data_IF_920251838801
#
_entry.id   IF_920251838801
#
_cell.length_a   1.000
_cell.length_b   1.000
_cell.length_c   1.000
_cell.angle_alpha   90.00
_cell.angle_beta   90.00
_cell.angle_gamma   90.00
#
_symmetry.space_group_name_H-M   'P 1'
#
loop_
_entity.id
_entity.type
_entity.pdbx_description
1 polymer ?
#
# COMPACT_ATOMS: atom_id res chain seq x y z
N UNK A 1 33.40 1.90 1.51
CA UNK A 1 32.88 1.78 2.87
C UNK A 1 31.07 2.09 2.27
N UNK A 2 30.96 1.39 3.05
CA UNK A 2 28.91 0.74 3.30
C UNK A 2 28.51 1.04 4.61
N UNK A 3 27.64 1.97 5.26
CA UNK A 3 26.87 2.87 5.75
C UNK A 3 25.47 2.03 6.12
N UNK A 4 25.62 1.99 7.68
CA UNK A 4 24.50 1.28 7.66
C UNK A 4 23.24 2.75 7.87
N UNK A 5 21.93 2.93 7.49
CA UNK A 5 21.54 4.01 8.02
C UNK A 5 19.97 3.78 8.93
N UNK A 6 20.34 4.06 10.22
CA UNK A 6 18.74 4.15 11.71
C UNK A 6 18.70 5.55 12.02
N UNK A 7 17.22 6.04 11.12
CA UNK A 7 16.94 7.40 12.21
C UNK A 7 15.68 7.31 12.67
N UNK A 8 15.53 8.45 13.30
CA UNK A 8 14.41 8.45 14.51
C UNK A 8 13.05 8.58 13.29
N UNK A 9 11.74 8.24 13.83
CA UNK A 9 10.45 8.39 13.31
C UNK A 9 9.59 10.26 13.03
N UNK A 10 9.22 10.70 12.39
CA UNK A 10 8.32 11.94 12.54
C UNK A 10 7.02 11.05 12.11
N UNK A 11 5.77 11.72 12.66
CA UNK A 11 4.57 10.70 12.80
C UNK A 11 4.36 10.69 10.59
N UNK A 12 3.58 9.42 10.85
CA UNK A 12 3.35 8.95 9.23
C UNK A 12 1.81 9.57 9.10
N UNK A 13 1.78 10.61 7.57
CA UNK A 13 1.00 10.80 6.75
C UNK A 13 -0.31 10.07 6.41
N UNK A 14 -1.27 9.88 5.95
CA UNK A 14 -2.56 9.12 6.03
C UNK A 14 -2.32 7.81 4.47
N UNK A 15 -1.02 7.77 4.07
CA UNK A 15 -0.61 7.39 2.95
C UNK A 15 1.01 6.64 3.13
N UNK A 16 1.38 6.85 4.12
CA UNK A 16 2.68 6.67 4.65
C UNK A 16 2.91 4.90 4.43
N UNK A 17 3.88 4.78 3.54
CA UNK A 17 3.95 2.74 3.23
C UNK A 17 5.43 3.18 2.46
N UNK A 18 5.97 1.84 2.04
CA UNK A 18 7.36 2.21 1.65
C UNK A 18 6.75 1.24 0.63
N UNK A 19 7.17 1.63 -0.81
CA UNK A 19 6.39 0.84 -2.10
C UNK A 19 7.61 0.90 -3.00
N UNK A 20 7.96 -0.73 -3.78
CA UNK A 20 9.15 -0.73 -4.36
C UNK A 20 8.86 0.30 -5.71
N UNK A 21 8.25 0.30 -6.20
CA UNK A 21 7.69 0.99 -7.43
C UNK A 21 8.22 2.13 -7.61
N UNK A 22 7.58 2.65 -6.06
CA UNK A 22 7.83 4.56 -5.67
C UNK A 22 9.34 4.66 -5.15
N UNK A 23 9.95 3.81 -4.87
CA UNK A 23 11.29 3.99 -4.71
C UNK A 23 12.27 4.11 -5.91
N UNK A 24 11.52 3.07 -6.99
CA UNK A 24 12.39 3.43 -8.48
C UNK A 24 12.15 4.49 -9.11
N UNK A 25 10.97 5.13 -8.90
CA UNK A 25 10.78 6.72 -9.53
C UNK A 25 11.28 7.89 -8.85
N UNK A 26 11.09 7.90 -7.40
CA UNK A 26 12.17 8.86 -6.26
C UNK A 26 13.57 8.67 -7.29
N UNK A 27 14.11 7.62 -7.28
CA UNK A 27 15.21 7.49 -7.81
C UNK A 27 15.76 7.82 -9.02
N UNK A 28 14.99 7.90 -9.53
CA UNK A 28 15.15 8.47 -11.22
C UNK A 28 14.46 9.66 -11.20
N UNK A 29 13.83 10.12 -10.43
CA UNK A 29 14.00 11.80 -10.41
C UNK A 29 15.42 12.34 -10.18
N UNK A 30 15.73 11.54 -8.91
CA UNK A 30 16.99 11.93 -8.13
C UNK A 30 18.02 12.08 -9.36
N UNK A 31 18.11 11.28 -9.79
CA UNK A 31 19.16 10.96 -11.01
C UNK A 31 19.01 12.05 -12.16
N UNK A 32 17.76 12.29 -12.66
CA UNK A 32 17.22 13.04 -13.69
C UNK A 32 17.73 14.60 -13.43
N UNK A 33 17.14 15.02 -11.52
CA UNK A 33 17.91 15.91 -11.34
C UNK A 33 19.82 16.64 -11.70
N UNK A 34 19.85 15.23 -11.17
CA UNK A 34 21.44 14.90 -11.23
C UNK A 34 22.68 14.93 -12.64
N UNK A 35 21.52 14.85 -13.59
CA UNK A 35 21.61 14.41 -15.08
C UNK A 35 22.23 13.08 -15.42
N UNK A 36 22.19 12.45 -14.30
CA UNK A 36 22.61 10.94 -14.17
C UNK A 36 21.34 9.77 -15.48
N UNK A 37 21.72 9.27 -16.23
CA UNK A 37 20.87 8.22 -17.48
C UNK A 37 19.65 7.34 -16.33
N UNK A 38 18.93 7.74 -16.54
CA UNK A 38 17.78 6.48 -16.00
C UNK A 38 18.19 4.93 -16.44
N UNK A 39 17.31 4.52 -15.07
CA UNK A 39 17.51 3.36 -14.91
C UNK A 39 16.44 2.82 -14.69
N UNK A 40 16.67 1.58 -15.38
CA UNK A 40 15.53 0.43 -16.25
C UNK A 40 15.23 -0.95 -14.99
N UNK A 41 13.52 -1.03 -14.48
CA UNK A 41 13.75 -1.98 -13.73
C UNK A 41 13.89 -3.35 -14.36
N UNK A 42 14.54 -4.02 -13.69
CA UNK A 42 15.15 -5.81 -13.80
C UNK A 42 14.46 -6.27 -13.26
N UNK A 43 13.76 -7.51 -13.61
CA UNK A 43 12.77 -8.25 -12.22
C UNK A 43 13.66 -9.07 -11.85
N UNK A 44 14.62 -9.59 -12.63
CA UNK A 44 15.81 -10.45 -11.89
C UNK A 44 16.13 -10.20 -10.53
N UNK A 45 16.76 -8.61 -10.76
CA UNK A 45 17.11 -7.27 -9.63
C UNK A 45 16.25 -7.50 -9.07
N UNK A 46 14.85 -7.22 -8.68
CA UNK A 46 13.68 -6.85 -7.80
C UNK A 46 13.83 -8.25 -7.00
N UNK A 47 13.74 -9.44 -7.58
CA UNK A 47 13.35 -10.73 -7.22
C UNK A 47 14.39 -10.74 -6.26
N UNK A 48 16.12 -10.71 -6.57
CA UNK A 48 17.27 -10.69 -5.48
C UNK A 48 16.96 -9.83 -4.80
N UNK A 49 16.35 -8.43 -4.85
CA UNK A 49 16.48 -7.69 -3.56
C UNK A 49 14.86 -7.98 -2.53
N UNK A 50 13.82 -8.61 -3.14
CA UNK A 50 12.76 -9.58 -2.08
C UNK A 50 13.77 -10.14 -1.34
N UNK A 51 13.87 -11.58 -2.33
CA UNK A 51 14.88 -12.73 -1.51
C UNK A 51 15.61 -11.94 -0.56
N UNK A 52 16.56 -10.72 -0.25
CA UNK A 52 17.27 -10.39 0.62
C UNK A 52 16.28 -9.58 1.73
N UNK A 53 15.47 -8.79 1.31
CA UNK A 53 14.43 -8.22 2.43
C UNK A 53 14.01 -9.08 2.99
N UNK A 54 13.52 -10.24 2.91
CA UNK A 54 12.63 -11.34 2.98
C UNK A 54 14.20 -12.25 4.54
N UNK A 55 14.88 -12.02 4.16
CA UNK A 55 16.18 -12.69 4.78
C UNK A 55 16.36 -12.38 5.78
N UNK A 56 16.62 -10.78 5.65
CA UNK A 56 16.88 -10.04 7.01
C UNK A 56 15.92 -9.71 7.66
N UNK A 57 14.28 -9.85 7.26
CA UNK A 57 13.33 -9.83 8.11
C UNK A 57 13.26 -10.76 8.65
N UNK A 58 12.92 -12.05 8.41
CA UNK A 58 12.50 -13.13 8.96
C UNK A 58 13.81 -13.74 10.13
N UNK A 59 14.86 -13.26 9.75
CA UNK A 59 16.47 -13.46 10.92
C UNK A 59 16.73 -12.54 11.86
N UNK A 60 16.05 -10.87 11.15
CA UNK A 60 16.60 -10.09 12.48
C UNK A 60 17.49 -9.57 12.25
N UNK A 61 18.05 -9.22 11.47
CA UNK A 61 19.17 -8.81 10.79
C UNK A 61 19.41 -7.94 9.54
N UNK A 62 20.44 -6.80 10.07
CA UNK A 62 20.36 -5.81 8.81
C UNK A 62 21.89 -5.47 8.60
N UNK A 63 22.55 -6.19 7.21
CA UNK A 63 23.48 -5.98 7.24
C UNK A 63 23.96 -6.53 5.25
N UNK A 64 24.67 -5.69 4.91
CA UNK A 64 25.37 -6.06 2.98
C UNK A 64 25.43 -7.40 3.14
N UNK A 65 26.69 -8.18 4.09
CA UNK A 65 26.46 -9.50 4.05
C UNK A 65 25.56 -10.79 4.94
N UNK A 66 24.85 -11.41 5.08
CA UNK A 66 24.62 -11.99 6.08
C UNK A 66 25.27 -12.80 6.96
N UNK A 67 24.79 -12.54 8.34
CA UNK A 67 25.43 -13.36 9.34
C UNK A 67 26.24 -14.70 9.36
N UNK A 68 25.62 -15.75 8.01
CA UNK A 68 26.25 -17.04 7.65
C UNK A 68 26.81 -17.28 6.57
N UNK A 69 27.47 -15.88 6.58
CA UNK A 69 28.65 -15.58 5.48
C UNK A 69 27.97 -15.41 3.95
N UNK A 70 26.67 -15.58 3.51
CA UNK A 70 26.49 -15.40 2.05
C UNK A 70 26.51 -14.00 1.86
N UNK A 71 27.38 -13.48 1.00
CA UNK A 71 27.90 -12.29 0.21
C UNK A 71 26.51 -12.03 -0.81
N UNK A 72 26.24 -10.51 -0.46
CA UNK A 72 25.61 -9.64 -1.17
C UNK A 72 24.59 -10.00 -2.62
N UNK A 73 26.32 -10.28 -3.74
CA UNK A 73 26.09 -10.71 -4.91
C UNK A 73 25.48 -12.03 -4.85
N UNK A 74 25.51 -13.23 -4.21
CA UNK A 74 24.95 -14.18 -4.12
C UNK A 74 23.51 -14.01 -4.48
N UNK A 75 22.66 -13.19 -3.44
CA UNK A 75 21.37 -12.63 -4.14
C UNK A 75 20.93 -12.82 -5.92
N UNK A 76 22.06 -11.96 -6.63
CA UNK A 76 22.15 -11.80 -8.01
C UNK A 76 21.87 -12.48 -8.65
N UNK A 77 23.15 -13.35 -8.65
CA UNK A 77 23.43 -15.10 -9.02
C UNK A 77 21.97 -16.24 -8.90
N UNK A 78 21.56 -15.98 -7.50
CA UNK A 78 20.42 -16.59 -7.35
C UNK A 78 19.31 -16.43 -7.62
N UNK A 79 19.28 -15.51 -8.66
CA UNK A 79 18.13 -14.86 -9.75
C UNK A 79 18.16 -14.64 -11.14
N UNK A 80 19.61 -15.18 -11.43
CA UNK A 80 20.13 -15.43 -12.65
C UNK A 80 20.74 -14.40 -13.11
N UNK A 81 21.38 -13.04 -12.39
CA UNK A 81 21.42 -11.96 -13.13
C UNK A 81 23.00 -11.74 -12.98
N UNK A 82 23.15 -12.01 -14.08
CA UNK A 82 24.85 -12.08 -14.42
C UNK A 82 25.30 -10.30 -14.88
N UNK A 83 26.01 -9.55 -13.97
CA UNK A 83 26.35 -8.61 -13.98
C UNK A 83 28.29 -7.84 -14.45
N UNK A 84 28.27 -6.66 -15.01
CA UNK A 84 29.42 -5.98 -15.18
C UNK A 84 30.06 -5.57 -14.54
N UNK A 85 28.84 -4.83 -13.55
CA UNK A 85 28.76 -3.60 -12.55
C UNK A 85 27.29 -3.89 -11.72
N UNK A 86 27.67 -4.56 -10.05
CA UNK A 86 26.71 -4.30 -9.48
C UNK A 86 26.91 -3.31 -8.42
N UNK A 87 25.64 -2.96 -7.85
CA UNK A 87 25.65 -1.82 -6.66
C UNK A 87 24.54 -1.97 -5.42
N UNK A 88 24.08 -1.82 -4.17
CA UNK A 88 23.54 -1.69 -3.21
C UNK A 88 23.43 -1.19 -2.24
N UNK A 89 22.13 -0.38 -1.97
CA UNK A 89 21.31 0.14 -0.48
C UNK A 89 20.87 -0.59 0.01
N UNK A 90 20.86 -0.24 1.56
CA UNK A 90 19.79 -0.67 2.39
C UNK A 90 19.10 0.06 2.97
N UNK A 91 17.85 0.38 3.55
CA UNK A 91 17.48 0.34 4.67
C UNK A 91 16.40 -0.34 5.35
N UNK A 92 16.27 0.38 6.63
CA UNK A 92 15.07 -0.53 7.86
C UNK A 92 14.52 0.38 8.79
N UNK A 93 13.30 0.36 9.30
CA UNK A 93 12.61 0.83 10.01
C UNK A 93 12.01 2.02 9.55
N UNK A 94 12.01 2.05 8.30
CA UNK A 94 11.46 3.14 7.70
C UNK A 94 9.62 2.53 7.27
N UNK A 95 8.83 4.17 7.04
CA UNK A 95 7.40 4.12 6.62
C UNK A 95 7.03 4.78 5.66
N UNK A 96 7.70 5.34 5.11
CA UNK A 96 7.45 6.12 3.90
C UNK A 96 8.81 6.30 2.78
N UNK A 97 8.33 5.83 1.50
CA UNK A 97 9.34 5.57 0.41
C UNK A 97 10.22 7.08 0.20
N UNK A 98 9.74 7.97 0.34
CA UNK A 98 10.57 9.33 0.42
C UNK A 98 11.72 9.63 1.34
N UNK A 99 11.03 9.36 2.35
CA UNK A 99 12.38 9.21 3.94
C UNK A 99 13.24 8.09 3.75
N UNK A 100 13.04 7.41 2.86
CA UNK A 100 14.29 6.23 2.33
C UNK A 100 15.17 6.90 1.46
N UNK A 101 13.98 7.69 0.38
CA UNK A 101 15.31 7.93 -0.78
C UNK A 101 16.24 9.82 0.29
N UNK A 102 15.60 10.21 0.72
CA UNK A 102 16.09 11.56 1.28
C UNK A 102 16.99 11.20 2.58
N UNK A 103 16.90 9.96 2.77
CA UNK A 103 18.11 9.49 3.67
C UNK A 103 19.54 8.87 3.27
N UNK A 104 19.24 8.76 1.74
CA UNK A 104 19.87 7.95 0.95
C UNK A 104 20.53 8.96 0.31
N UNK A 105 20.13 10.00 -0.38
CA UNK A 105 20.70 11.11 -0.52
C UNK A 105 21.58 12.17 0.05
N UNK A 106 21.01 12.30 1.45
CA UNK A 106 21.70 12.47 2.65
C UNK A 106 23.68 11.71 3.16
N UNK A 107 23.57 10.62 2.43
CA UNK A 107 24.39 9.71 2.59
C UNK A 107 25.28 10.09 0.91
N UNK A 108 26.62 9.89 2.18
CA UNK A 108 27.61 9.82 0.69
C UNK A 108 27.51 8.92 0.05
N UNK A 109 27.85 7.88 0.63
CA UNK A 109 28.40 6.29 0.18
C UNK A 109 26.81 6.06 -0.91
N UNK A 110 25.72 5.85 -0.39
CA UNK A 110 24.03 5.70 -0.85
C UNK A 110 23.79 6.64 -2.19
N UNK A 111 24.14 7.89 -1.75
CA UNK A 111 23.94 8.74 -3.15
C UNK A 111 24.82 8.23 -4.11
N UNK A 112 26.57 8.19 -4.01
CA UNK A 112 27.57 7.66 -4.70
C UNK A 112 27.06 6.72 -5.56
N UNK A 113 25.92 5.15 -4.91
CA UNK A 113 25.06 4.10 -5.50
C UNK A 113 24.06 4.80 -6.69
N UNK A 114 23.45 5.49 -6.02
CA UNK A 114 22.18 6.24 -6.55
C UNK A 114 22.62 7.16 -8.50
N UNK A 115 23.66 7.74 -7.92
CA UNK A 115 24.01 8.56 -8.60
C UNK A 115 25.18 8.16 -10.30
N UNK A 116 25.44 6.84 -10.11
CA UNK A 116 26.64 6.22 -10.57
C UNK A 116 26.04 6.00 -12.01
N UNK A 117 26.88 6.51 -12.89
CA UNK A 117 26.21 6.57 -14.43
C UNK A 117 27.01 5.05 -15.15
N UNK A 118 27.70 3.96 -14.72
CA UNK A 118 27.56 2.84 -14.86
C UNK A 118 26.40 2.06 -15.45
N UNK A 119 25.66 2.01 -14.14
CA UNK A 119 24.15 1.26 -13.55
C UNK A 119 23.22 1.67 -15.20
N UNK A 120 22.55 0.87 -15.04
CA UNK A 120 21.11 0.93 -16.86
C UNK A 120 20.22 0.33 -16.16
N UNK A 121 20.22 -0.37 -14.73
CA UNK A 121 19.09 -1.31 -14.14
C UNK A 121 19.01 -1.24 -13.04
N UNK A 122 17.48 -1.58 -12.08
CA UNK A 122 17.62 -1.20 -10.70
C UNK A 122 16.62 -2.57 -10.70
N UNK A 123 16.82 -2.88 -9.25
CA UNK A 123 15.83 -3.78 -8.45
C UNK A 123 15.33 -3.65 -7.27
N UNK A 124 13.95 -3.16 -6.66
CA UNK A 124 13.88 -2.90 -5.00
C UNK A 124 12.82 -3.92 -4.78
N UNK A 125 13.30 -4.41 -3.20
CA UNK A 125 12.25 -5.33 -2.44
C UNK A 125 12.62 -4.69 -1.03
N UNK A 126 11.14 -5.03 -0.22
CA UNK A 126 10.63 -4.44 0.73
C UNK A 126 9.84 -5.69 1.64
N UNK A 127 10.40 -6.12 2.70
CA UNK A 127 9.99 -7.06 3.77
C UNK A 127 9.52 -6.28 4.81
N UNK A 128 8.33 -6.99 6.03
CA UNK A 128 8.67 -6.00 6.99
C UNK A 128 8.86 -7.39 7.86
N UNK A 129 9.29 -6.92 9.23
CA UNK A 129 10.14 -8.24 9.74
C UNK A 129 10.01 -7.28 11.14
N UNK A 130 11.17 -8.01 12.21
CA UNK A 130 11.47 -7.04 13.55
C UNK A 130 12.61 -6.79 13.36
N UNK A 131 13.59 -5.70 13.96
CA UNK A 131 14.82 -5.45 13.98
C UNK A 131 15.28 -4.91 15.18
N UNK A 132 15.71 -5.05 16.05
CA UNK A 132 16.12 -5.19 17.68
C UNK A 132 14.82 -4.78 18.22
N UNK A 133 13.74 -6.00 18.09
CA UNK A 133 12.69 -5.81 19.30
C UNK A 133 11.24 -5.29 18.47
N UNK A 134 11.44 -4.49 17.54
CA UNK A 134 10.59 -3.92 16.94
C UNK A 134 10.18 -3.95 15.54
N UNK A 135 9.20 -3.59 15.12
CA UNK A 135 8.29 -3.82 13.91
C UNK A 135 9.10 -3.46 12.87
N UNK A 136 9.78 -3.50 12.10
CA UNK A 136 10.56 -2.90 10.45
C UNK A 136 10.45 -3.29 9.41
N UNK A 137 10.21 -2.22 8.42
CA UNK A 137 10.37 -2.21 7.46
C UNK A 137 11.75 -2.46 6.58
N UNK A 138 12.18 -3.21 5.84
CA UNK A 138 13.51 -3.76 5.31
C UNK A 138 13.12 -3.60 4.06
N UNK A 139 14.28 -2.19 3.42
CA UNK A 139 14.05 -2.27 1.47
C UNK A 139 15.90 -2.13 1.35
N UNK A 140 15.59 -3.04 0.09
CA UNK A 140 16.90 -3.50 -0.48
C UNK A 140 16.96 -2.70 -2.11
N UNK A 141 17.47 -1.68 -2.04
CA UNK A 141 17.73 -2.01 -3.70
C UNK A 141 19.18 -2.17 -4.30
N UNK A 142 19.00 -3.09 -5.37
CA UNK A 142 20.34 -3.12 -6.24
C UNK A 142 20.00 -2.41 -7.48
N UNK A 143 21.31 -2.19 -7.95
CA UNK A 143 21.66 -2.09 -9.38
C UNK A 143 22.82 -2.72 -10.06
N UNK A 144 22.51 -2.66 -11.44
CA UNK A 144 23.36 -2.92 -11.97
C UNK A 144 23.62 -2.82 -13.26
N UNK A 145 24.24 -3.42 -13.83
CA UNK A 145 24.96 -3.00 -15.42
C UNK A 145 24.75 -4.45 -16.14
N UNK A 146 24.50 -5.15 -16.64
CA UNK A 146 23.64 -6.42 -17.23
C UNK A 146 25.73 -6.99 -17.86
N UNK A 147 26.27 -8.03 -18.04
CA UNK A 147 27.19 -9.05 -18.63
C UNK A 147 26.98 -9.34 -20.28
N UNK A 148 27.67 -8.55 -20.80
CA UNK A 148 27.58 -8.53 -22.43
C UNK A 148 26.77 -10.10 -22.60
N UNK A 149 27.12 -11.15 -22.02
CA UNK A 149 26.59 -12.49 -22.33
C UNK A 149 24.62 -12.17 -22.39
N UNK A 150 24.27 -11.36 -21.55
CA UNK A 150 23.00 -11.33 -21.54
C UNK A 150 22.25 -10.14 -22.53
N UNK A 151 23.24 -9.66 -23.57
CA UNK A 151 23.34 -9.05 -24.81
C UNK A 151 22.64 -9.89 -25.82
N UNK A 152 21.82 -10.73 -25.35
CA UNK A 152 21.32 -11.26 -26.76
C UNK A 152 20.02 -10.31 -27.37
N UNK A 153 20.94 -9.68 -28.78
CA UNK A 153 20.02 -8.27 -29.76
C UNK A 153 18.76 -7.74 -28.82
N UNK A 154 19.41 -6.75 -28.29
CA UNK A 154 18.54 -5.61 -28.59
C UNK A 154 19.66 -4.60 -29.41
N UNK A 155 20.02 -5.03 -30.77
CA UNK A 155 19.95 -3.81 -31.43
C UNK A 155 19.64 -2.47 -31.80
N UNK A 156 20.14 -1.68 -31.33
CA UNK A 156 19.30 -0.40 -32.42
C UNK A 156 19.37 -0.56 -33.23
N UNK A 157 18.09 -0.29 -33.77
CA UNK A 157 17.71 0.03 -35.36
C UNK A 157 17.95 0.91 -35.79
N UNK A 158 19.20 0.93 -36.86
CA UNK A 158 20.35 1.72 -37.29
C UNK A 158 19.43 2.42 -38.52
N UNK A 159 19.38 3.51 -38.36
CA UNK A 159 18.31 4.47 -39.76
C UNK A 159 18.22 3.87 -40.82
N UNK A 160 16.89 3.05 -40.79
CA UNK A 160 16.25 3.22 -41.95
C UNK A 160 15.07 3.65 -42.08
N UNK A 161 14.95 4.59 -42.90
CA UNK A 161 13.98 6.15 -43.09
C UNK A 161 12.64 6.02 -42.64
N UNK A 162 12.96 7.25 -42.35
CA UNK A 162 11.30 7.79 -41.52
C UNK A 162 10.65 6.86 -42.25
N UNK A 163 9.59 5.68 -42.12
CA UNK A 163 8.27 5.74 -42.27
C UNK A 163 7.45 6.82 -41.14
N UNK A 164 6.42 7.74 -41.37
CA UNK A 164 5.57 8.17 -40.72
C UNK A 164 4.84 7.19 -40.41
N UNK A 165 4.95 6.64 -39.10
CA UNK A 165 4.41 6.11 -38.76
C UNK A 165 3.22 6.67 -37.78
N UNK A 166 1.88 6.62 -38.46
CA UNK A 166 0.84 7.32 -38.25
C UNK A 166 0.31 7.00 -36.57
N UNK A 167 0.31 7.69 -35.71
CA UNK A 167 -0.13 6.90 -34.67
C UNK A 167 -1.98 6.83 -34.62
N UNK A 168 -2.54 6.07 -34.75
CA UNK A 168 -3.28 5.55 -34.46
C UNK A 168 -3.59 6.03 -32.98
N UNK A 169 -4.89 6.39 -33.24
CA UNK A 169 -5.66 7.11 -31.85
C UNK A 169 -5.80 6.00 -31.05
N UNK A 170 -5.36 5.88 -29.83
CA UNK A 170 -5.85 4.88 -28.84
C UNK A 170 -7.69 4.77 -28.91
N UNK A 171 -8.00 3.58 -29.83
CA UNK A 171 -9.45 3.86 -30.10
C UNK A 171 -10.65 3.78 -28.53
N UNK A 172 -11.33 4.26 -28.30
CA UNK A 172 -12.31 4.82 -27.12
C UNK A 172 -12.52 3.38 -26.47
N UNK A 173 -12.64 2.28 -27.54
CA UNK A 173 -12.63 0.78 -26.92
C UNK A 173 -11.28 0.55 -25.71
N UNK A 174 -10.07 0.89 -26.00
CA UNK A 174 -8.92 0.70 -24.64
C UNK A 174 -9.10 1.82 -23.91
N UNK A 175 -9.01 2.88 -23.97
CA UNK A 175 -9.68 3.60 -23.13
C UNK A 175 -10.97 3.91 -22.12
N UNK A 176 -11.61 2.90 -22.46
CA UNK A 176 -12.74 2.54 -22.14
C UNK A 176 -13.01 1.09 -21.29
N UNK A 177 -11.80 0.39 -21.89
CA UNK A 177 -11.47 -1.08 -21.65
C UNK A 177 -10.74 -0.60 -19.98
N UNK A 178 -10.20 0.10 -20.27
CA UNK A 178 -8.61 0.57 -19.12
C UNK A 178 -9.49 1.60 -18.02
N UNK A 179 -10.42 2.57 -18.07
CA UNK A 179 -11.24 3.44 -17.34
C UNK A 179 -12.27 2.35 -16.69
N UNK A 180 -12.90 1.19 -17.13
CA UNK A 180 -13.65 -0.09 -16.64
C UNK A 180 -12.65 -0.38 -16.08
N UNK A 181 -11.66 -0.97 -16.15
CA UNK A 181 -10.55 -1.98 -15.33
C UNK A 181 -10.42 -1.16 -13.82
N UNK A 182 -10.03 0.44 -14.01
CA UNK A 182 -9.54 1.43 -13.10
C UNK A 182 -10.98 2.01 -11.96
N UNK A 183 -11.84 1.34 -12.52
CA UNK A 183 -13.32 1.95 -12.13
C UNK A 183 -14.19 0.79 -11.83
N UNK A 184 -13.76 -0.41 -11.67
CA UNK A 184 -14.47 -1.57 -10.90
C UNK A 184 -14.56 -0.82 -9.20
N UNK A 185 -15.43 -1.29 -8.43
CA UNK A 185 -15.83 -0.65 -7.18
C UNK A 185 -15.20 -2.24 -6.83
N UNK A 186 -14.14 -2.37 -6.19
CA UNK A 186 -13.88 -3.64 -5.35
C UNK A 186 -14.86 -3.82 -4.10
N UNK A 187 -16.37 -4.07 -4.60
CA UNK A 187 -17.46 -3.98 -3.46
C UNK A 187 -17.14 -4.44 -2.13
N UNK A 188 -15.99 -5.70 -2.11
CA UNK A 188 -15.18 -6.06 -0.89
C UNK A 188 -14.52 -4.94 -0.20
N UNK A 189 -14.36 -4.26 -0.97
CA UNK A 189 -13.33 -3.32 0.12
C UNK A 189 -14.00 -1.64 0.16
N UNK A 190 -15.45 -1.13 -0.04
CA UNK A 190 -16.28 -0.61 0.51
C UNK A 190 -17.12 -1.74 1.87
N UNK A 191 -17.43 -2.31 1.74
CA UNK A 191 -17.99 -3.39 2.47
C UNK A 191 -16.96 -3.78 3.73
N UNK A 192 -15.95 -3.89 3.37
CA UNK A 192 -14.86 -4.13 4.56
C UNK A 192 -14.76 -2.86 5.25
N UNK A 193 -14.21 -1.42 4.43
CA UNK A 193 -14.04 -0.73 5.14
C UNK A 193 -15.26 0.19 6.06
N UNK A 194 -16.54 0.21 5.12
CA UNK A 194 -17.86 -0.13 6.35
C UNK A 194 -18.17 -0.49 7.75
N UNK A 195 -17.70 -1.90 7.55
CA UNK A 195 -17.50 -2.65 8.62
C UNK A 195 -16.79 -2.83 9.72
N UNK A 196 -15.69 -2.07 9.57
CA UNK A 196 -14.69 -1.65 10.14
C UNK A 196 -15.38 -0.16 11.07
N UNK A 197 -16.11 0.52 9.95
CA UNK A 197 -16.13 1.93 10.80
C UNK A 197 -17.37 1.88 11.81
N UNK A 198 -18.57 0.43 10.85
CA UNK A 198 -19.10 0.50 11.65
C UNK A 198 -18.85 -0.32 13.54
N UNK A 199 -18.19 -1.34 13.29
CA UNK A 199 -17.60 -1.48 14.44
C UNK A 199 -16.81 -0.78 15.45
N UNK A 200 -15.69 0.05 14.75
CA UNK A 200 -15.58 1.33 15.92
C UNK A 200 -16.29 2.07 16.56
N UNK A 201 -17.68 2.68 15.72
CA UNK A 201 -18.27 3.40 16.19
C UNK A 201 -19.07 2.82 17.26
N UNK A 202 -19.77 1.65 17.23
CA UNK A 202 -20.10 0.67 18.17
C UNK A 202 -19.63 0.84 19.63
N UNK A 203 -18.09 0.20 19.46
CA UNK A 203 -17.41 -0.16 20.51
C UNK A 203 -16.90 1.17 20.90
N UNK A 204 -16.73 2.69 20.01
CA UNK A 204 -17.19 4.36 21.17
C UNK A 204 -18.14 4.11 21.86
N UNK A 205 -18.99 3.63 21.24
CA UNK A 205 -20.61 3.60 21.79
C UNK A 205 -20.94 3.29 22.99
N UNK A 206 -20.58 1.97 23.30
CA UNK A 206 -20.15 0.92 24.50
C UNK A 206 -18.97 1.54 25.22
N UNK A 207 -17.66 1.97 25.02
CA UNK A 207 -17.07 3.21 25.89
C UNK A 207 -17.87 3.88 27.07
N UNK A 208 -18.35 4.54 26.14
CA UNK A 208 -19.27 5.58 26.28
C UNK A 208 -20.50 5.22 27.43
N UNK A 209 -21.05 4.22 26.74
CA UNK A 209 -22.12 3.55 27.65
C UNK A 209 -21.55 3.37 28.99
N UNK A 210 -20.37 2.77 29.51
CA UNK A 210 -19.85 1.90 30.42
C UNK A 210 -18.95 3.19 30.93
N UNK A 211 -18.81 4.53 31.11
CA UNK A 211 -18.91 5.53 31.81
C UNK A 211 -19.90 6.29 32.12
N UNK A 212 -21.06 6.30 31.49
CA UNK A 212 -22.11 6.49 32.34
C UNK A 212 -22.70 5.68 33.82
N UNK A 213 -22.35 4.19 33.78
CA UNK A 213 -22.45 3.86 35.07
C UNK A 213 -21.44 5.12 36.32
N UNK A 214 -20.61 5.49 36.02
CA UNK A 214 -19.40 5.78 36.74
C UNK A 214 -19.76 7.62 37.19
N UNK A 215 -20.44 8.17 36.51
CA UNK A 215 -20.46 9.59 37.29
C UNK A 215 -21.94 10.48 36.37
N UNK A 216 -23.53 11.09 37.19
CA UNK A 216 -23.91 11.34 36.62
C UNK A 216 -24.14 13.13 36.59
N UNK A 217 -23.15 13.60 35.93
CA UNK A 217 -23.70 15.22 36.45
C UNK A 217 -22.92 15.79 34.81
N UNK A 218 -24.04 16.62 34.03
CA UNK A 218 -24.80 17.31 32.91
C UNK A 218 -24.03 16.75 31.70
N UNK A 219 -24.23 15.57 31.39
CA UNK A 219 -23.89 15.26 29.94
C UNK A 219 -25.09 15.20 28.83
N UNK A 220 -25.86 16.13 29.42
CA UNK A 220 -26.91 16.62 28.17
C UNK A 220 -26.68 17.55 26.19
N UNK A 221 -25.43 17.92 26.84
CA UNK A 221 -24.61 18.40 25.61
C UNK A 221 -24.25 17.69 25.11
N UNK A 222 -23.26 16.74 25.12
CA UNK A 222 -22.43 15.80 24.83
C UNK A 222 -23.51 14.57 24.10
N UNK A 223 -24.71 14.05 24.56
CA UNK A 223 -25.36 13.10 24.31
C UNK A 223 -25.59 13.55 22.78
N UNK A 224 -26.55 14.54 22.64
CA UNK A 224 -26.34 15.42 21.63
C UNK A 224 -26.00 15.78 20.12
N UNK A 225 -24.54 15.55 20.42
CA UNK A 225 -23.75 16.01 19.54
C UNK A 225 -23.67 14.54 19.18
N UNK A 226 -23.50 13.84 19.86
CA UNK A 226 -23.35 11.71 19.33
C UNK A 226 -24.56 11.85 18.57
N UNK A 227 -25.40 11.63 19.07
CA UNK A 227 -26.67 11.33 18.16
C UNK A 227 -26.97 12.11 16.85
N UNK A 228 -26.80 13.55 16.76
CA UNK A 228 -26.71 14.13 15.69
C UNK A 228 -25.59 13.63 14.82
N UNK A 229 -24.32 13.36 14.50
CA UNK A 229 -22.92 12.99 14.04
C UNK A 229 -23.60 11.19 13.89
N UNK A 230 -24.10 10.69 14.70
CA UNK A 230 -24.51 9.40 14.38
C UNK A 230 -25.78 9.52 12.94
N UNK A 231 -26.63 10.01 13.24
CA UNK A 231 -27.61 10.74 12.53
C UNK A 231 -27.22 10.82 11.35
N UNK A 232 -26.52 11.93 10.94
CA UNK A 232 -25.83 12.42 10.02
C UNK A 232 -25.12 11.05 8.74
N UNK A 233 -24.27 10.67 9.44
CA UNK A 233 -23.67 9.44 9.44
C UNK A 233 -24.84 8.07 8.85
N UNK A 234 -25.50 8.16 9.21
CA UNK A 234 -26.61 7.62 8.66
C UNK A 234 -27.14 7.97 7.46
N UNK A 235 -27.92 9.04 7.51
CA UNK A 235 -28.03 9.80 6.26
C UNK A 235 -27.29 9.82 5.06
N UNK A 236 -26.43 10.03 5.37
CA UNK A 236 -24.98 10.16 4.25
C UNK A 236 -25.27 8.97 3.97
N UNK A 237 -25.10 7.51 4.13
CA UNK A 237 -24.83 6.16 4.10
C UNK A 237 -25.94 5.76 3.07
N UNK A 238 -27.47 6.31 3.54
CA UNK A 238 -28.43 5.90 3.12
C UNK A 238 -28.61 7.03 1.79
N UNK A 239 -27.91 7.66 1.53
CA UNK A 239 -28.18 8.56 0.42
C UNK A 239 -26.87 7.69 -0.74
N UNK A 240 -25.94 7.33 -0.66
CA UNK A 240 -25.19 6.42 -1.61
C UNK A 240 -25.68 4.41 -1.76
N UNK A 241 -27.28 4.62 -1.03
CA UNK A 241 -27.39 3.17 -1.47
C UNK A 241 -28.91 3.46 -2.02
N UNK A 242 -29.37 4.69 -2.76
CA UNK A 242 -30.57 5.19 -3.42
C UNK A 242 -30.39 4.74 -4.29
N UNK A 243 -31.47 4.07 -4.95
CA UNK A 243 -31.00 3.20 -6.30
C UNK A 243 -31.50 4.02 -7.63
N UNK A 244 -29.96 3.88 -7.82
CA UNK A 244 -29.97 4.97 -9.28
C UNK A 244 -30.59 4.25 -10.35
N UNK A 245 -30.89 4.93 -11.42
CA UNK A 245 -32.03 4.36 -12.61
C UNK A 245 -31.74 3.12 -12.85
N UNK A 246 -32.38 2.43 -12.64
CA UNK A 246 -32.51 0.76 -12.97
C UNK A 246 -32.93 0.03 -14.26
N UNK A 247 -32.15 -0.18 -15.60
CA UNK A 247 -32.01 -0.88 -16.43
C UNK A 247 -31.51 -1.63 -16.44
N UNK A 248 -30.99 -2.97 -16.47
CA UNK A 248 -30.42 -4.14 -16.36
C UNK A 248 -30.80 -5.45 -15.53
N UNK A 249 -30.91 -6.75 -16.02
CA UNK A 249 -31.73 -7.89 -15.36
C UNK A 249 -30.60 -8.18 -14.02
N UNK A 250 -29.63 -7.92 -13.89
CA UNK A 250 -29.09 -8.14 -12.74
C UNK A 250 -29.28 -7.75 -11.53
N UNK A 251 -30.61 -6.78 -11.11
CA UNK A 251 -30.80 -6.33 -9.99
C UNK A 251 -31.28 -6.92 -9.50
N UNK A 252 -32.63 -8.03 -10.02
CA UNK A 252 -33.42 -9.32 -9.57
C UNK A 252 -33.08 -9.91 -8.60
N UNK A 253 -31.38 -10.28 -8.47
CA UNK A 253 -30.66 -11.52 -7.33
C UNK A 253 -30.11 -10.59 -6.31
N UNK A 254 -29.87 -9.00 -6.30
CA UNK A 254 -29.23 -8.01 -5.46
C UNK A 254 -30.48 -7.84 -4.44
N UNK A 255 -31.51 -7.52 -5.07
CA UNK A 255 -32.84 -7.21 -4.24
C UNK A 255 -33.35 -7.99 -3.53
N UNK A 256 -33.51 -9.65 -4.24
CA UNK A 256 -33.93 -10.68 -3.24
C UNK A 256 -33.04 -10.94 -1.92
N UNK A 257 -31.36 -10.65 -2.58
CA UNK A 257 -30.54 -10.91 -1.07
C UNK A 257 -30.80 -9.82 0.10
N UNK A 258 -30.93 -8.76 -0.71
CA UNK A 258 -31.34 -7.78 0.42
C UNK A 258 -33.17 -7.74 1.11
N UNK A 259 -33.94 -8.45 0.35
CA UNK A 259 -34.81 -8.76 1.34
C UNK A 259 -34.86 -9.64 2.09
N UNK A 260 -34.01 -10.78 2.01
CA UNK A 260 -33.85 -11.70 3.07
C UNK A 260 -33.04 -11.24 4.36
N UNK A 261 -31.87 -10.11 4.07
CA UNK A 261 -31.58 -9.55 4.72
C UNK A 261 -31.84 -8.44 5.99
N UNK A 262 -33.15 -7.61 4.89
CA UNK A 262 -34.34 -7.19 5.88
C UNK A 262 -34.98 -7.81 6.67
N UNK A 263 -35.10 -9.10 6.43
CA UNK A 263 -36.65 -10.12 7.17
C UNK A 263 -35.38 -10.11 8.60
N UNK A 264 -34.37 -10.54 8.04
CA UNK A 264 -33.66 -11.18 9.57
C UNK A 264 -33.03 -9.95 10.68
N UNK A 265 -33.26 -8.83 9.87
CA UNK A 265 -33.10 -7.68 11.01
C UNK A 265 -34.26 -7.36 11.97
N UNK A 266 -35.21 -7.45 11.20
CA UNK A 266 -36.82 -6.51 11.70
C UNK A 266 -36.84 -8.17 12.64
N UNK A 267 -36.61 -9.15 12.35
CA UNK A 267 -36.80 -10.54 13.27
C UNK A 267 -35.56 -10.24 14.29
N UNK A 268 -34.20 -9.97 14.40
CA UNK A 268 -33.55 -9.47 15.69
C UNK A 268 -34.10 -8.37 16.33
N UNK A 269 -34.53 -7.37 15.96
CA UNK A 269 -34.82 -6.30 16.41
C UNK A 269 -36.26 -6.75 17.65
N UNK A 270 -37.54 -7.32 16.83
CA UNK A 270 -38.62 -7.55 16.95
C UNK A 270 -38.30 -8.74 18.73
N UNK A 271 -37.05 -9.70 18.66
CA UNK A 271 -36.79 -10.87 19.67
C UNK A 271 -35.91 -10.07 20.66
N UNK A 272 -35.17 -8.29 20.30
CA UNK A 272 -34.61 -7.68 21.54
C UNK A 272 -35.37 -6.96 21.92
N UNK A 273 -36.62 -6.25 20.80
CA UNK A 273 -37.49 -5.41 21.96
C UNK A 273 -38.43 -5.93 23.10
N UNK A 274 -38.67 -6.99 23.00
CA UNK A 274 -39.48 -7.41 24.66
C UNK A 274 -38.43 -7.37 26.32
N UNK A 275 -37.34 -7.69 25.80
CA UNK A 275 -36.13 -7.73 26.66
C UNK A 275 -36.17 -6.17 27.16
N UNK A 276 -35.74 -5.57 26.53
CA UNK A 276 -35.64 -3.80 27.00
C UNK A 276 -37.06 -3.24 26.82
N UNK A 277 -38.09 -3.65 26.96
CA UNK A 277 -39.22 -3.23 27.49
C UNK A 277 -39.50 -3.70 29.14
N UNK A 278 -38.86 -4.66 28.92
CA UNK A 278 -38.97 -5.56 30.65
C UNK A 278 -38.21 -4.66 31.64
N UNK A 279 -36.80 -4.18 30.90
CA UNK A 279 -36.04 -3.34 32.56
C UNK A 279 -36.79 -2.06 32.39
N UNK A 280 -37.66 -1.92 31.76
CA UNK A 280 -38.07 -0.53 31.78
C UNK A 280 -39.53 -0.07 32.27
N UNK A 281 -40.44 -0.55 33.13
CA UNK A 281 -41.34 -0.91 33.51
C UNK A 281 -41.50 0.41 34.53
N UNK A 282 -42.06 1.89 34.40
CA UNK A 282 -42.33 2.99 35.09
C UNK A 282 -43.75 2.60 36.00
N UNK A 283 -43.96 2.14 36.95
CA UNK A 283 -44.93 2.12 37.66
C UNK A 283 -45.52 3.59 37.51
N UNK A 284 -46.65 3.97 37.07
CA UNK A 284 -47.73 4.97 37.41
C UNK A 284 -48.34 3.94 38.41
#
# INVERSE_FOLDING_TARGET
>A
MVGNLILRQKAPGLFAAVISSEIITLTNEERAALGAPRLHAAAQLGAAAERKAQDMASRGYFAHSAPYGKDPWAWLREAGYEYRYAGENLAVRFVDSRDVIDAWMSSPSHRANITKAQYSEIGVGVAQGFYNGEPATYVVQYFGAPSAAADGGWSLPQDEGAAVVQSQPLTDSVLRQLVRIAAEPRESAALALGTVATALTLLVAAAFLHKIEFQPSPMLFSGALVAFIALALYGFNSALLAPGDTNSVETASALDSLRVRKVIIDKGISEIAPDFMRVYRFNI
#
